data_IF_397311744972
#
_entry.id   IF_397311744972
#
_cell.length_a   1.000
_cell.length_b   1.000
_cell.length_c   1.000
_cell.angle_alpha   90.00
_cell.angle_beta   90.00
_cell.angle_gamma   90.00
#
_symmetry.space_group_name_H-M   'P 1'
#
loop_
_entity.id
_entity.type
_entity.pdbx_description
1 polymer ?
#
# COMPACT_ATOMS: atom_id res chain seq x y z
N UNK A 1 -27.18 16.53 3.97
CA UNK A 1 -27.40 15.17 3.42
C UNK A 1 -25.58 15.00 2.63
N UNK A 2 -24.85 14.52 3.28
CA UNK A 2 -23.20 14.29 3.01
C UNK A 2 -23.51 13.32 1.48
N UNK A 3 -23.37 13.74 0.34
CA UNK A 3 -22.73 13.40 -0.90
C UNK A 3 -21.94 11.74 -0.58
N UNK A 4 -22.85 10.93 -0.55
CA UNK A 4 -21.49 9.48 -0.17
C UNK A 4 -20.85 9.69 -1.33
N UNK A 5 -19.34 10.06 -1.32
CA UNK A 5 -18.30 10.49 -2.06
C UNK A 5 -18.17 8.98 -3.07
N UNK A 6 -18.47 8.51 -4.31
CA UNK A 6 -18.24 7.82 -4.64
C UNK A 6 -16.98 6.88 -4.78
N UNK A 7 -17.00 5.55 -4.30
CA UNK A 7 -15.50 4.67 -4.09
C UNK A 7 -14.90 4.32 -5.06
N UNK A 8 -13.59 4.94 -5.78
CA UNK A 8 -12.75 4.29 -6.58
C UNK A 8 -12.33 3.60 -6.79
N UNK A 9 -11.81 2.89 -5.41
CA UNK A 9 -11.49 1.03 -5.45
C UNK A 9 -11.84 0.53 -4.24
N UNK A 10 -12.88 -0.48 -4.44
CA UNK A 10 -13.35 -1.29 -3.33
C UNK A 10 -12.54 -2.57 -3.13
N UNK A 11 -12.08 -3.37 -2.20
CA UNK A 11 -11.47 -5.07 -2.22
C UNK A 11 -12.23 -5.13 -0.93
N UNK A 12 -13.19 -7.27 -1.48
CA UNK A 12 -13.97 -7.22 -0.23
C UNK A 12 -13.32 -8.70 -0.39
N UNK A 13 -12.94 -9.37 0.85
CA UNK A 13 -12.48 -10.64 1.26
C UNK A 13 -11.22 -10.51 0.51
N UNK A 14 -10.31 -9.99 -0.44
CA UNK A 14 -9.71 -10.76 -1.29
C UNK A 14 -8.49 -11.41 -0.18
N UNK A 15 -8.29 -12.69 -0.83
CA UNK A 15 -7.25 -14.13 -0.74
C UNK A 15 -6.21 -14.00 -1.44
N UNK A 16 -5.28 -14.07 -1.58
CA UNK A 16 -3.64 -14.01 -2.31
C UNK A 16 -2.90 -15.55 -1.97
N UNK A 17 -3.20 -16.84 -2.47
CA UNK A 17 -2.09 -18.12 -2.17
C UNK A 17 -1.60 -17.99 -2.97
N UNK A 18 -0.38 -18.75 -3.23
CA UNK A 18 0.18 -19.43 -3.68
C UNK A 18 0.51 -21.35 -3.89
N UNK A 19 0.63 -21.51 -4.94
CA UNK A 19 0.60 -22.81 -5.08
C UNK A 19 2.35 -23.50 -5.24
N UNK A 20 2.60 -24.35 -4.37
CA UNK A 20 4.15 -24.55 -3.50
C UNK A 20 4.21 -25.85 -3.53
N UNK A 21 5.11 -26.55 -4.07
CA UNK A 21 5.95 -28.04 -3.79
C UNK A 21 6.35 -27.97 -2.10
N UNK A 22 5.99 -28.71 -1.45
CA UNK A 22 6.81 -30.00 -0.54
C UNK A 22 8.24 -30.34 -1.36
N UNK A 23 8.74 -30.42 -0.31
CA UNK A 23 10.06 -31.48 -0.70
C UNK A 23 9.94 -33.02 -1.20
N UNK A 24 8.44 -33.29 -0.65
CA UNK A 24 8.41 -34.33 -1.14
C UNK A 24 7.22 -34.58 -2.13
N UNK A 25 7.17 -33.25 -3.26
CA UNK A 25 6.59 -33.30 -4.55
C UNK A 25 4.69 -33.10 -4.45
N UNK A 26 4.70 -33.02 -3.23
CA UNK A 26 3.60 -32.75 -2.27
C UNK A 26 2.86 -31.34 -3.20
N UNK A 27 1.47 -31.07 -3.14
CA UNK A 27 1.15 -29.84 -3.67
C UNK A 27 0.69 -29.28 -2.32
N UNK A 28 0.85 -27.72 -1.96
CA UNK A 28 0.43 -26.86 -0.94
C UNK A 28 -0.08 -25.58 -1.23
N UNK A 29 -0.37 -25.13 0.07
CA UNK A 29 -0.79 -23.74 -0.68
C UNK A 29 -0.93 -22.81 0.84
N UNK A 30 0.18 -21.82 0.25
CA UNK A 30 0.65 -20.69 1.24
C UNK A 30 -0.12 -19.51 0.71
N UNK A 31 -0.84 -18.88 1.96
CA UNK A 31 -2.21 -18.07 1.80
C UNK A 31 -1.38 -16.57 2.55
N UNK A 32 -0.55 -15.84 1.31
CA UNK A 32 -0.28 -14.74 2.05
C UNK A 32 -1.18 -13.57 2.85
N UNK A 33 -2.38 -13.16 1.43
CA UNK A 33 -3.18 -12.15 2.14
C UNK A 33 -4.39 -13.31 2.12
N UNK A 34 -5.32 -13.00 3.10
CA UNK A 34 -6.86 -13.37 3.98
C UNK A 34 -7.60 -12.57 4.13
N UNK A 35 -8.70 -12.62 3.68
CA UNK A 35 -10.23 -11.84 3.85
C UNK A 35 -9.44 -10.45 3.88
N UNK A 36 -9.11 -9.80 2.78
CA UNK A 36 -8.55 -8.36 3.37
C UNK A 36 -9.55 -7.44 2.43
N UNK A 37 -10.03 -6.07 3.48
CA UNK A 37 -11.04 -5.25 3.43
C UNK A 37 -10.09 -3.50 2.91
N UNK A 38 -10.27 -3.09 1.38
CA UNK A 38 -9.55 -1.82 1.65
C UNK A 38 -10.70 -0.95 1.18
N UNK A 39 -10.86 0.34 1.14
CA UNK A 39 -11.58 0.99 0.57
C UNK A 39 -10.86 2.16 0.00
N UNK A 40 -11.04 2.81 -0.86
CA UNK A 40 -10.25 4.49 -1.72
C UNK A 40 -11.11 4.89 -2.34
N UNK A 41 -11.04 6.27 -1.66
CA UNK A 41 -11.88 6.98 -2.24
C UNK A 41 -11.14 8.19 -3.40
N UNK A 42 -11.84 8.72 -4.18
CA UNK A 42 -11.01 9.92 -4.86
C UNK A 42 -10.42 11.30 -3.94
N UNK A 43 -10.04 12.00 -4.22
CA UNK A 43 -9.03 13.09 -3.37
C UNK A 43 -8.40 12.43 -1.66
N UNK A 44 -8.60 10.95 -1.80
CA UNK A 44 -7.84 10.79 -0.44
C UNK A 44 -6.63 9.80 -0.69
N UNK A 45 -5.70 9.96 0.58
CA UNK A 45 -4.48 8.88 0.46
C UNK A 45 -4.19 8.12 1.56
N UNK A 46 -4.53 6.54 1.01
CA UNK A 46 -4.98 5.91 2.14
C UNK A 46 -3.24 4.97 2.62
N UNK A 47 -2.78 5.41 3.72
CA UNK A 47 -1.41 4.71 4.08
C UNK A 47 -1.73 3.37 4.15
N UNK A 48 -0.89 2.53 4.24
CA UNK A 48 -1.12 0.75 4.17
C UNK A 48 0.36 0.79 5.05
N UNK A 49 0.29 0.63 6.47
CA UNK A 49 0.97 0.25 7.55
C UNK A 49 1.18 -1.01 8.37
N UNK A 50 2.41 -1.73 8.71
CA UNK A 50 2.21 -3.01 9.17
C UNK A 50 3.79 -3.38 8.90
N UNK A 51 3.52 -4.62 9.55
CA UNK A 51 5.33 -5.48 9.47
C UNK A 51 6.31 -5.90 8.14
N UNK A 52 7.16 -6.03 7.84
CA UNK A 52 7.39 -6.60 6.89
C UNK A 52 6.84 -8.17 6.48
N UNK A 53 6.70 -8.31 5.28
CA UNK A 53 6.00 -9.53 5.46
C UNK A 53 4.64 -9.89 5.36
N UNK A 54 3.53 -8.61 5.83
CA UNK A 54 2.76 -8.60 5.67
C UNK A 54 1.42 -8.61 4.64
N UNK A 55 2.25 -8.86 3.11
CA UNK A 55 1.81 -8.33 2.18
C UNK A 55 1.15 -7.51 1.38
N UNK A 56 1.69 -6.43 2.10
CA UNK A 56 1.38 -4.47 1.37
C UNK A 56 1.79 -4.94 -0.09
N UNK A 57 2.94 -5.05 -0.67
CA UNK A 57 3.44 -5.07 -1.67
C UNK A 57 2.80 -5.85 -2.40
N UNK A 58 2.05 -7.72 -1.94
CA UNK A 58 1.55 -8.26 -2.76
C UNK A 58 -0.04 -7.67 -2.98
N UNK A 59 -0.80 -6.90 -2.43
CA UNK A 59 -1.81 -6.23 -2.45
C UNK A 59 -1.56 -5.28 -3.91
N UNK A 60 -0.78 -4.24 -4.07
CA UNK A 60 -0.59 -3.65 -5.21
C UNK A 60 -0.13 -4.39 -6.08
N UNK A 61 0.18 -5.69 -6.35
CA UNK A 61 0.63 -6.71 -7.64
C UNK A 61 -0.78 -7.58 -8.23
N UNK A 62 -1.82 -7.42 -6.68
CA UNK A 62 -3.30 -8.23 -6.80
C UNK A 62 -3.97 -7.08 -7.97
N UNK A 63 -4.32 -5.96 -7.05
CA UNK A 63 -4.52 -4.76 -8.11
C UNK A 63 -4.25 -4.36 -9.32
N UNK A 64 -3.17 -4.56 -9.51
CA UNK A 64 -2.30 -4.31 -11.00
C UNK A 64 -2.41 -6.10 -11.97
N UNK A 65 -3.14 -6.84 -11.20
CA UNK A 65 -3.20 -7.95 -11.74
C UNK A 65 -1.83 -8.76 -12.43
N UNK A 66 -0.40 -8.27 -11.82
CA UNK A 66 0.79 -8.69 -11.87
C UNK A 66 1.43 -9.84 -11.18
N UNK A 67 0.24 -10.63 -10.60
CA UNK A 67 0.92 -11.80 -9.74
C UNK A 67 1.46 -12.51 -10.62
N UNK A 68 2.56 -13.51 -10.07
CA UNK A 68 2.71 -14.88 -10.36
C UNK A 68 1.85 -15.84 -11.09
N UNK A 69 1.99 -16.46 -12.18
CA UNK A 69 0.71 -17.72 -12.47
C UNK A 69 0.81 -18.50 -11.23
N UNK A 70 1.45 -19.03 -10.76
CA UNK A 70 1.06 -19.87 -9.17
C UNK A 70 0.07 -19.39 -8.38
N UNK A 71 -0.26 -18.16 -8.39
CA UNK A 71 -0.85 -17.03 -7.77
C UNK A 71 -2.51 -17.77 -7.81
N UNK A 72 -2.91 -17.63 -7.12
CA UNK A 72 -4.53 -18.14 -6.62
C UNK A 72 -5.32 -17.02 -6.07
N UNK A 73 -6.39 -16.24 -6.47
CA UNK A 73 -6.85 -15.37 -6.24
C UNK A 73 -8.29 -15.16 -5.89
N UNK A 74 -8.97 -14.90 -4.70
CA UNK A 74 -10.18 -15.34 -4.35
C UNK A 74 -11.21 -13.53 -3.76
N UNK A 75 -11.58 -13.47 -3.78
CA UNK A 75 -12.63 -12.16 -3.32
C UNK A 75 -12.67 -11.23 -4.34
N UNK A 76 -13.20 -10.29 -4.53
CA UNK A 76 -13.69 -9.05 -5.60
C UNK A 76 -12.86 -7.97 -5.08
N UNK A 77 -12.47 -7.41 -6.54
CA UNK A 77 -11.69 -5.95 -5.99
C UNK A 77 -12.96 -5.17 -7.42
N UNK A 78 -13.46 -4.00 -6.98
CA UNK A 78 -13.68 -3.20 -7.65
C UNK A 78 -13.49 -2.25 -8.34
N UNK A 79 -13.22 -1.09 -9.45
CA UNK A 79 -13.03 0.00 -9.84
C UNK A 79 -13.93 0.42 -10.33
N UNK A 80 -14.21 1.71 -9.92
CA UNK A 80 -15.09 3.03 -10.25
C UNK A 80 -16.49 1.99 -10.41
N UNK A 81 -16.92 0.77 -9.24
CA UNK A 81 -18.10 0.36 -9.02
C UNK A 81 -18.19 -1.11 -10.57
N UNK A 82 -17.16 -1.14 -11.04
CA UNK A 82 -16.84 -2.52 -12.21
C UNK A 82 -16.02 -2.89 -11.56
N UNK A 83 -15.96 -4.46 -11.63
CA UNK A 83 -14.84 -5.74 -11.18
C UNK A 83 -13.83 -5.58 -12.20
N UNK A 84 -12.70 -5.50 -11.52
CA UNK A 84 -11.18 -5.76 -11.62
C UNK A 84 -10.81 -6.71 -12.51
N UNK A 85 -11.72 -7.40 -13.46
CA UNK A 85 -11.27 -8.22 -14.19
C UNK A 85 -9.58 -8.44 -14.54
N UNK A 86 -9.01 -9.49 -15.02
CA UNK A 86 -7.50 -9.41 -15.48
C UNK A 86 -7.56 -8.67 -17.01
N UNK A 87 -8.72 -8.72 -17.76
CA UNK A 87 -8.71 -7.91 -18.83
C UNK A 87 -8.98 -6.06 -18.62
N UNK A 88 -9.36 -5.82 -17.45
CA UNK A 88 -9.60 -4.25 -16.79
C UNK A 88 -8.11 -3.95 -17.16
N UNK A 89 -7.75 -4.87 -15.55
CA UNK A 89 -6.25 -4.50 -15.24
C UNK A 89 -5.13 -4.28 -16.03
N UNK A 90 -5.49 -4.87 -16.90
CA UNK A 90 -4.00 -4.75 -18.38
C UNK A 90 -4.47 -3.69 -18.91
N UNK A 91 -5.54 -2.67 -19.37
CA UNK A 91 -5.99 -1.97 -20.22
C UNK A 91 -5.62 -0.39 -19.13
N UNK A 92 -5.94 -0.87 -17.76
CA UNK A 92 -5.95 0.19 -16.45
C UNK A 92 -4.50 0.24 -16.49
N UNK A 93 -3.67 -0.27 -16.49
CA UNK A 93 -2.32 -0.28 -15.93
C UNK A 93 -1.37 0.79 -16.56
N UNK A 94 -0.71 1.56 -16.35
CA UNK A 94 0.05 2.81 -17.18
C UNK A 94 -1.00 4.07 -17.53
N UNK A 95 -2.28 3.79 -17.22
CA UNK A 95 -3.12 4.74 -18.23
C UNK A 95 -3.84 5.23 -16.76
N UNK A 96 -4.96 4.41 -15.98
CA UNK A 96 -6.21 4.88 -14.94
C UNK A 96 -5.14 4.60 -13.48
N UNK A 97 -4.54 3.71 -13.62
CA UNK A 97 -3.75 3.19 -12.37
C UNK A 97 -2.54 2.83 -12.63
N UNK A 98 -1.90 3.82 -11.79
CA UNK A 98 -0.11 4.09 -11.50
C UNK A 98 0.39 3.39 -10.83
N UNK A 99 1.40 2.85 -10.73
CA UNK A 99 2.77 1.64 -9.81
C UNK A 99 3.84 2.85 -9.73
N UNK A 100 4.03 3.46 -8.14
CA UNK A 100 5.62 3.21 -7.90
C UNK A 100 6.42 2.09 -7.57
N UNK A 101 7.19 1.60 -7.95
CA UNK A 101 7.57 0.04 -7.30
C UNK A 101 8.68 0.43 -6.20
N UNK A 102 8.84 -0.38 -5.32
CA UNK A 102 9.59 -0.81 -4.14
C UNK A 102 11.06 -0.75 -4.94
N UNK A 103 11.07 -1.94 -5.85
CA UNK A 103 12.50 -1.70 -6.55
C UNK A 103 12.88 -0.83 -7.68
N UNK A 104 13.58 -0.37 -7.43
CA UNK A 104 14.75 0.49 -8.97
C UNK A 104 15.02 -0.33 -10.15
N UNK A 105 14.83 -2.09 -9.88
CA UNK A 105 15.05 -2.65 -10.78
C UNK A 105 13.95 -2.38 -11.92
N UNK A 106 13.03 -2.11 -11.49
CA UNK A 106 11.99 -1.66 -12.67
C UNK A 106 12.79 -1.18 -13.51
N UNK A 107 13.18 -0.17 -13.44
CA UNK A 107 14.08 0.86 -14.40
C UNK A 107 14.32 -0.47 -15.40
N UNK A 108 14.58 0.19 -16.78
CA UNK A 108 14.73 -0.27 -17.71
C UNK A 108 16.09 0.24 -17.72
N UNK A 109 17.67 -1.02 -18.33
CA UNK A 109 18.65 -1.04 -17.88
C UNK A 109 19.26 -0.14 -19.71
N UNK A 110 18.29 -0.28 -20.54
CA UNK A 110 18.86 -0.27 -21.93
C UNK A 110 18.27 0.95 -22.13
N UNK A 111 17.12 1.39 -21.44
CA UNK A 111 16.09 2.70 -22.37
C UNK A 111 16.55 4.09 -21.44
N UNK A 112 16.47 5.08 -21.86
CA UNK A 112 16.74 6.42 -21.13
C UNK A 112 15.68 6.66 -20.60
N UNK A 113 16.46 7.35 -19.47
CA UNK A 113 15.33 7.59 -18.08
C UNK A 113 14.02 8.15 -18.40
N UNK A 114 14.68 9.78 -19.31
CA UNK A 114 13.31 10.21 -19.96
C UNK A 114 12.36 9.50 -20.84
N UNK A 115 13.52 8.63 -21.70
CA UNK A 115 11.56 7.89 -22.03
C UNK A 115 10.92 6.83 -21.54
N UNK A 116 11.41 6.59 -20.48
CA UNK A 116 10.89 5.59 -19.41
C UNK A 116 9.82 6.39 -18.61
N UNK A 117 10.42 7.55 -17.97
CA UNK A 117 9.49 8.68 -17.53
C UNK A 117 8.50 8.99 -18.34
N UNK A 118 8.27 9.52 -19.27
CA UNK A 118 7.48 9.48 -20.84
C UNK A 118 6.39 8.73 -20.72
N UNK A 119 6.81 7.46 -20.54
CA UNK A 119 6.35 6.24 -20.85
C UNK A 119 5.60 5.57 -22.01
N UNK A 120 4.02 5.56 -22.21
CA UNK A 120 3.41 5.54 -23.54
C UNK A 120 2.88 6.80 -23.54
N UNK A 121 2.17 7.75 -22.76
CA UNK A 121 2.23 8.95 -23.22
C UNK A 121 2.17 9.46 -24.77
N UNK A 122 1.82 10.02 -25.27
CA UNK A 122 1.71 11.19 -26.31
C UNK A 122 0.67 12.17 -26.44
N UNK A 123 1.32 13.12 -26.90
CA UNK A 123 2.16 13.72 -27.36
C UNK A 123 3.14 13.42 -25.56
N UNK A 124 4.34 13.42 -26.12
CA UNK A 124 5.61 13.54 -24.46
C UNK A 124 5.62 14.47 -24.09
N UNK A 125 5.37 14.41 -22.74
CA UNK A 125 4.78 15.81 -21.71
C UNK A 125 6.43 16.14 -21.10
N UNK A 126 7.23 16.35 -21.90
CA UNK A 126 8.41 16.99 -21.72
C UNK A 126 8.32 18.42 -20.48
N UNK A 127 7.35 19.43 -20.54
CA UNK A 127 7.44 20.21 -20.29
C UNK A 127 6.97 19.88 -18.23
N UNK A 128 5.81 18.92 -18.50
CA UNK A 128 5.94 18.31 -17.57
C UNK A 128 6.46 17.67 -16.42
N UNK A 129 7.33 16.36 -17.25
CA UNK A 129 8.59 16.09 -16.71
C UNK A 129 9.61 16.92 -16.43
N UNK A 130 9.94 18.25 -16.79
CA UNK A 130 10.84 18.89 -16.42
C UNK A 130 10.45 19.64 -14.97
N UNK A 131 9.25 19.91 -15.21
CA UNK A 131 8.91 20.34 -13.81
C UNK A 131 8.81 19.25 -12.61
N UNK A 132 8.63 18.44 -12.76
CA UNK A 132 8.28 17.38 -11.93
C UNK A 132 9.78 16.70 -11.61
N UNK A 133 10.83 16.72 -12.68
CA UNK A 133 12.11 16.25 -12.12
C UNK A 133 13.00 17.24 -11.44
N UNK A 134 12.37 18.76 -11.89
CA UNK A 134 13.03 20.09 -11.21
C UNK A 134 12.59 20.02 -9.23
N UNK A 135 11.40 19.37 -9.52
CA UNK A 135 11.01 19.55 -8.01
C UNK A 135 11.60 18.46 -6.87
N UNK A 136 11.73 17.73 -7.76
CA UNK A 136 12.59 15.70 -7.11
C UNK A 136 13.82 16.25 -6.81
N UNK A 137 14.63 17.52 -7.21
CA UNK A 137 16.07 17.86 -7.43
C UNK A 137 16.61 16.72 -8.24
N UNK A 138 15.77 16.31 -9.65
CA UNK A 138 17.29 15.75 -10.51
C UNK A 138 18.07 16.62 -11.24
N UNK A 139 18.91 16.08 -11.89
CA UNK A 139 20.01 17.18 -12.35
C UNK A 139 19.59 17.33 -13.63
N UNK A 140 19.48 18.32 -14.39
CA UNK A 140 19.18 18.84 -16.14
C UNK A 140 19.35 17.50 -17.06
N UNK A 141 20.36 17.47 -16.80
CA UNK A 141 20.66 16.24 -17.79
C UNK A 141 20.35 14.81 -17.72
N UNK A 142 19.20 14.24 -16.43
CA UNK A 142 18.77 13.01 -15.53
C UNK A 142 18.23 12.44 -17.05
N UNK A 143 17.43 13.13 -17.91
CA UNK A 143 16.47 12.03 -18.67
C UNK A 143 17.83 11.62 -20.07
N UNK A 144 18.58 11.94 -20.11
CA UNK A 144 19.76 11.65 -21.27
C UNK A 144 20.11 10.42 -20.51
N UNK A 145 20.40 9.93 -19.25
CA UNK A 145 21.08 9.76 -18.45
C UNK A 145 20.81 7.87 -18.87
N UNK A 146 21.12 6.40 -18.43
CA UNK A 146 20.45 5.33 -18.56
C UNK A 146 20.04 5.05 -16.77
N UNK A 147 19.41 3.90 -16.34
CA UNK A 147 19.54 3.63 -15.10
C UNK A 147 20.96 3.69 -14.32
N UNK A 148 21.52 2.92 -14.46
CA UNK A 148 23.01 2.64 -14.25
C UNK A 148 23.75 3.48 -13.86
N UNK A 149 23.54 5.04 -14.81
CA UNK A 149 24.45 6.16 -14.38
C UNK A 149 23.68 6.78 -13.21
N UNK A 150 22.74 6.91 -12.73
CA UNK A 150 21.86 7.04 -11.26
C UNK A 150 22.64 6.47 -10.07
N UNK A 151 22.64 7.36 -9.18
CA UNK A 151 22.49 7.25 -7.75
C UNK A 151 21.43 6.63 -7.37
N UNK A 152 21.54 5.82 -6.17
CA UNK A 152 20.09 4.85 -5.59
C UNK A 152 18.83 5.96 -5.39
N UNK A 153 18.98 7.05 -4.62
CA UNK A 153 18.12 8.00 -5.08
C UNK A 153 18.23 8.83 -5.58
N UNK A 154 18.81 9.13 -6.93
CA UNK A 154 18.10 9.66 -8.28
C UNK A 154 17.32 8.13 -8.73
N UNK A 155 17.43 7.05 -8.94
CA UNK A 155 16.79 6.21 -9.44
C UNK A 155 15.23 6.38 -8.89
N UNK A 156 15.48 6.52 -7.03
CA UNK A 156 14.42 6.28 -6.70
C UNK A 156 13.50 7.05 -6.78
N UNK A 157 14.05 8.66 -7.12
CA UNK A 157 13.01 9.81 -7.54
C UNK A 157 12.51 10.01 -9.07
N UNK A 158 13.19 9.45 -10.05
CA UNK A 158 12.96 8.71 -10.99
C UNK A 158 11.16 8.10 -11.62
N UNK A 159 11.91 6.74 -10.63
CA UNK A 159 10.31 6.16 -10.32
C UNK A 159 9.18 6.95 -10.05
N UNK A 160 9.11 7.80 -8.84
CA UNK A 160 8.38 8.51 -7.98
C UNK A 160 8.14 9.21 -9.48
N UNK A 161 8.84 9.81 -10.72
CA UNK A 161 8.61 10.78 -11.61
C UNK A 161 7.53 10.34 -12.53
N UNK A 162 7.63 8.78 -12.52
CA UNK A 162 6.36 8.11 -13.97
C UNK A 162 5.44 8.18 -13.26
N UNK A 163 4.99 8.17 -12.03
CA UNK A 163 3.74 7.69 -11.59
C UNK A 163 3.49 9.20 -11.75
N UNK A 164 3.56 10.26 -10.79
CA UNK A 164 3.36 11.89 -11.50
C UNK A 164 3.21 12.73 -12.82
N UNK A 165 3.93 11.75 -14.07
CA UNK A 165 4.00 12.42 -15.07
C UNK A 165 2.44 11.51 -15.35
N UNK A 166 1.97 10.87 -15.21
CA UNK A 166 0.98 9.95 -15.50
C UNK A 166 -0.34 10.70 -14.92
N UNK A 167 -1.17 10.94 -15.85
CA UNK A 167 -2.55 11.30 -15.01
C UNK A 167 -3.45 10.51 -14.49
N UNK A 168 -2.96 9.73 -14.07
CA UNK A 168 -3.69 8.35 -13.43
C UNK A 168 -4.72 8.91 -12.07
N UNK A 169 -6.11 8.19 -12.03
CA UNK A 169 -6.84 8.20 -11.08
C UNK A 169 -6.43 7.61 -9.65
N UNK A 170 -5.88 6.59 -9.73
CA UNK A 170 -5.22 6.06 -9.11
C UNK A 170 -3.61 5.41 -8.65
N UNK A 171 -3.20 6.22 -8.33
CA UNK A 171 -1.34 5.78 -7.50
C UNK A 171 -1.33 5.29 -6.69
N UNK A 172 -0.48 4.22 -6.69
CA UNK A 172 0.04 2.81 -5.54
C UNK A 172 0.90 3.38 -5.81
N UNK A 173 2.01 3.93 -4.42
CA UNK A 173 3.38 4.38 -4.18
C UNK A 173 3.44 3.13 -3.16
N UNK A 174 4.53 2.09 -3.32
CA UNK A 174 5.17 1.21 -2.68
C UNK A 174 6.68 1.47 -1.99
N UNK A 175 6.46 1.43 -1.21
CA UNK A 175 8.08 2.50 -0.58
C UNK A 175 8.75 3.39 -1.45
N UNK A 176 7.89 4.18 -1.59
CA UNK A 176 8.23 5.47 -2.59
C UNK A 176 9.31 6.27 -1.77
N UNK A 177 9.76 6.49 -0.23
CA UNK A 177 11.09 7.27 0.34
C UNK A 177 12.42 6.45 0.36
N UNK A 178 12.79 5.28 0.97
CA UNK A 178 13.55 4.76 1.41
C UNK A 178 14.90 5.31 0.19
N UNK A 179 15.61 5.34 0.57
CA UNK A 179 17.37 6.23 0.34
C UNK A 179 17.00 7.54 -0.36
N UNK A 180 15.93 8.09 -0.41
CA UNK A 180 16.10 9.68 -0.03
C UNK A 180 16.60 10.37 0.86
N UNK A 181 17.02 11.44 1.34
CA UNK A 181 16.73 12.25 2.45
C UNK A 181 15.45 12.82 2.81
N UNK A 182 15.69 13.31 4.46
CA UNK A 182 14.37 13.83 4.35
C UNK A 182 13.57 14.99 3.60
N UNK A 183 14.44 16.04 3.74
CA UNK A 183 13.96 16.67 2.20
C UNK A 183 12.98 16.67 1.52
N UNK A 184 13.75 15.37 0.43
CA UNK A 184 13.39 14.51 -0.62
C UNK A 184 12.47 14.05 -0.68
N UNK A 185 12.14 12.95 0.65
CA UNK A 185 10.94 11.89 0.40
C UNK A 185 9.29 13.21 1.42
N UNK A 186 9.67 14.38 1.85
CA UNK A 186 8.74 14.95 1.81
C UNK A 186 8.09 15.95 0.63
N UNK A 187 9.12 15.88 0.01
CA UNK A 187 8.77 17.00 -0.91
C UNK A 187 8.20 15.68 -2.21
N UNK A 188 8.16 14.64 -1.82
CA UNK A 188 7.96 13.64 -3.06
C UNK A 188 6.24 12.97 -2.55
N UNK A 189 6.22 13.30 -1.02
CA UNK A 189 5.03 12.61 -0.67
C UNK A 189 3.67 14.23 -0.69
N UNK A 190 4.14 15.18 -0.30
CA UNK A 190 3.33 16.58 -0.90
C UNK A 190 3.22 16.06 -2.31
N UNK A 191 3.76 16.14 -3.07
CA UNK A 191 3.47 16.06 -4.70
C UNK A 191 2.49 14.94 -5.01
N UNK A 192 2.31 13.65 -4.08
CA UNK A 192 1.17 12.84 -4.00
C UNK A 192 0.11 13.56 -3.26
N UNK A 193 0.43 14.30 -2.18
CA UNK A 193 -1.03 14.59 -1.89
C UNK A 193 -1.50 15.35 -2.61
N UNK A 194 -0.66 17.02 -3.44
CA UNK A 194 -1.34 17.64 -4.46
C UNK A 194 -2.19 16.89 -5.29
N UNK A 195 -2.02 15.38 -5.70
CA UNK A 195 -2.78 14.80 -6.32
C UNK A 195 -3.85 14.26 -6.06
N UNK A 196 -3.43 14.55 -4.60
CA UNK A 196 -4.99 13.99 -4.32
C UNK A 196 -6.07 14.87 -3.98
N UNK A 197 -5.23 16.05 -3.72
CA UNK A 197 -6.20 17.23 -3.15
C UNK A 197 -6.92 17.82 -4.73
N UNK A 198 -5.55 17.33 -5.78
CA UNK A 198 -6.80 17.24 -7.27
C UNK A 198 -7.75 16.13 -7.35
N UNK A 199 -7.92 15.67 -6.60
CA UNK A 199 -8.87 14.33 -6.81
C UNK A 199 -8.71 12.62 -7.05
N UNK A 200 -7.44 12.97 -7.31
CA UNK A 200 -6.43 11.41 -7.65
C UNK A 200 -6.60 10.71 -6.22
N UNK A 201 -6.96 9.53 -6.56
CA UNK A 201 -6.70 8.57 -4.93
C UNK A 201 -5.03 7.96 -4.70
N UNK A 202 -4.88 8.14 -3.84
CA UNK A 202 -3.14 7.60 -3.37
C UNK A 202 -3.10 6.47 -2.49
N UNK A 203 -2.68 5.30 -2.97
CA UNK A 203 -2.61 4.09 -1.78
C UNK A 203 -1.14 4.22 -1.87
N UNK A 204 0.02 4.69 -0.42
CA UNK A 204 0.68 5.08 0.36
C UNK A 204 1.19 3.57 1.07
N UNK A 205 1.61 2.80 0.39
CA UNK A 205 2.82 1.62 1.34
C UNK A 205 3.69 2.20 1.98
N UNK A 206 4.25 1.95 2.99
CA UNK A 206 5.35 2.26 3.81
C UNK A 206 5.33 1.41 5.37
N UNK A 207 6.42 1.44 5.82
CA UNK A 207 6.66 0.55 7.36
C UNK A 207 7.26 2.19 7.65
N UNK A 208 7.09 3.78 7.47
CA UNK A 208 7.03 4.96 8.27
C UNK A 208 5.80 5.48 8.43
N UNK A 209 4.99 5.05 9.79
CA UNK A 209 3.87 5.34 9.77
C UNK A 209 4.06 7.06 10.15
N UNK A 210 4.92 7.65 11.06
CA UNK A 210 5.19 8.93 10.98
C UNK A 210 4.49 9.69 10.28
N UNK A 211 5.43 9.48 9.02
CA UNK A 211 5.55 9.99 7.77
C UNK A 211 4.18 10.08 6.64
N UNK A 212 3.82 8.33 7.17
CA UNK A 212 2.47 8.45 6.37
C UNK A 212 1.50 9.00 7.05
N UNK A 213 1.58 9.13 8.29
CA UNK A 213 0.12 9.72 9.48
C UNK A 213 0.30 11.29 8.85
N UNK A 214 1.07 12.20 8.03
CA UNK A 214 1.06 13.28 8.30
C UNK A 214 0.91 13.98 6.86
N UNK A 215 0.27 12.95 5.83
CA UNK A 215 -0.01 12.83 4.34
C UNK A 215 -1.03 12.25 4.31
N UNK A 216 -1.49 11.10 5.42
CA UNK A 216 -2.30 10.35 4.77
C UNK A 216 -3.82 11.01 5.49
N UNK A 217 -4.87 10.85 4.37
CA UNK A 217 -6.25 10.70 5.76
C UNK A 217 -6.90 9.50 6.04
N UNK A 218 -6.37 8.78 5.72
CA UNK A 218 -6.87 6.96 6.36
C UNK A 218 -5.31 5.96 6.48
N UNK A 219 -5.19 5.40 7.45
CA UNK A 219 -4.41 4.21 7.95
C UNK A 219 -4.81 3.34 7.92
N UNK A 220 -4.70 2.19 6.85
CA UNK A 220 -4.58 0.74 6.77
C UNK A 220 -3.95 -0.19 7.45
N UNK A 221 -4.39 -0.13 9.00
CA UNK A 221 -2.75 -1.79 9.41
C UNK A 221 -3.15 -2.90 9.00
N UNK A 222 -2.12 -3.04 8.63
CA UNK A 222 -1.86 -4.90 7.43
C UNK A 222 -1.57 -5.57 8.68
N UNK A 223 -1.98 -7.09 9.33
CA UNK A 223 -0.86 -7.89 10.21
C UNK A 223 -1.39 -9.33 9.97
N UNK A 224 -0.28 -9.85 9.27
CA UNK A 224 -0.55 -11.08 8.82
C UNK A 224 -1.65 -11.59 7.11
N UNK A 225 -1.09 -10.53 6.45
CA UNK A 225 -1.86 -10.86 5.36
C UNK A 225 -3.35 -10.33 5.26
N UNK A 226 -3.95 -9.44 6.55
CA UNK A 226 -5.50 -8.50 6.56
C UNK A 226 -5.15 -7.94 7.06
N UNK A 227 -6.39 -6.73 7.22
CA UNK A 227 -6.65 -5.16 7.55
C UNK A 227 -7.41 -5.70 8.65
N UNK A 228 -6.82 -5.10 9.85
CA UNK A 228 -7.01 -5.45 11.11
C UNK A 228 -7.41 -4.00 11.79
N UNK A 229 -7.43 -2.89 11.12
CA UNK A 229 -8.19 -1.41 11.05
C UNK A 229 -7.77 -0.78 10.21
N UNK A 230 -8.79 0.13 9.62
CA UNK A 230 -8.59 0.82 9.02
C UNK A 230 -9.22 2.38 9.59
N UNK A 231 -8.08 2.66 10.08
CA UNK A 231 -8.87 4.78 10.80
C UNK A 231 -8.64 6.07 10.15
N UNK A 232 -8.89 7.07 10.43
CA UNK A 232 -8.66 8.56 10.41
C UNK A 232 -7.49 8.52 10.80
N UNK A 233 -6.13 9.36 10.21
CA UNK A 233 -4.94 9.10 10.53
C UNK A 233 -5.13 10.30 11.32
N UNK A 234 -6.23 11.10 11.77
CA UNK A 234 -5.49 12.38 12.96
C UNK A 234 -6.49 11.05 14.37
N UNK A 235 -6.77 9.96 14.12
CA UNK A 235 -6.81 9.06 15.45
C UNK A 235 -5.45 8.19 15.51
N UNK A 236 -4.73 8.26 14.88
CA UNK A 236 -3.18 7.75 14.99
C UNK A 236 -2.02 9.45 15.64
N UNK A 237 -3.04 10.50 15.41
CA UNK A 237 -1.93 11.93 15.81
C UNK A 237 -2.52 11.76 17.27
N UNK A 238 -3.99 11.39 17.88
CA UNK A 238 -4.68 11.47 18.83
C UNK A 238 -4.02 10.85 19.68
N UNK A 239 -3.40 9.71 19.50
CA UNK A 239 -3.07 8.46 20.55
C UNK A 239 -3.10 7.19 20.44
N UNK A 240 -2.92 6.27 21.11
CA UNK A 240 -3.27 4.69 21.26
C UNK A 240 -4.74 4.54 21.63
N UNK A 241 -5.31 5.69 22.23
CA UNK A 241 -6.81 5.60 22.95
C UNK A 241 -7.91 5.74 21.76
N UNK A 242 -7.55 6.43 20.94
CA UNK A 242 -8.18 6.60 19.41
C UNK A 242 -8.31 5.57 18.74
N UNK A 243 -7.16 4.58 18.60
CA UNK A 243 -7.17 3.43 17.94
C UNK A 243 -7.71 2.09 18.93
N UNK A 244 -8.57 1.42 17.27
CA UNK A 244 -9.72 0.43 18.06
C UNK A 244 -9.37 -1.07 18.64
N UNK A 245 -8.03 -1.61 17.05
CA UNK A 245 -7.56 -3.13 17.08
C UNK A 245 -6.51 -3.13 18.32
N UNK A 246 -6.06 -3.64 19.09
CA UNK A 246 -4.88 -4.35 19.60
C UNK A 246 -3.66 -4.26 19.61
N UNK A 247 -3.49 -4.64 18.50
CA UNK A 247 -2.33 -4.31 17.23
C UNK A 247 -1.95 -2.97 17.12
N UNK A 248 -2.72 -2.35 16.16
CA UNK A 248 -2.61 -0.88 16.12
C UNK A 248 -2.50 -0.14 16.99
N UNK A 249 -2.82 -0.16 18.59
CA UNK A 249 -2.45 0.45 19.48
C UNK A 249 -1.25 0.11 19.44
N UNK A 250 -0.10 -1.79 19.98
CA UNK A 250 0.61 -1.98 19.99
C UNK A 250 1.91 -1.47 19.26
N UNK A 251 1.55 -1.32 17.80
CA UNK A 251 2.11 -0.41 16.70
C UNK A 251 2.50 0.83 17.26
N UNK A 252 1.53 1.51 17.26
CA UNK A 252 1.70 2.83 17.70
C UNK A 252 2.56 3.23 19.01
N UNK A 253 2.76 2.33 19.94
CA UNK A 253 3.65 1.96 21.22
C UNK A 253 5.35 1.81 20.85
N UNK A 254 5.43 0.91 19.55
CA UNK A 254 6.24 0.80 19.50
C UNK A 254 7.27 1.68 18.47
N UNK A 255 6.65 2.69 17.92
CA UNK A 255 7.22 4.01 17.27
C UNK A 255 8.04 4.81 18.12
N UNK A 256 9.69 5.19 17.96
CA UNK A 256 10.30 5.60 18.71
C UNK A 256 9.91 6.79 19.51
N UNK A 257 9.12 7.62 19.12
CA UNK A 257 8.65 8.74 19.86
C UNK A 257 6.76 8.48 21.04
N UNK A 258 7.17 7.04 20.98
CA UNK A 258 5.65 6.68 21.51
C UNK A 258 5.80 5.51 22.79
N UNK A 259 7.03 5.71 23.21
CA UNK A 259 8.18 4.66 24.06
C UNK A 259 8.79 3.52 23.99
N UNK A 260 8.62 3.43 22.20
CA UNK A 260 9.22 2.27 21.83
C UNK A 260 9.27 0.64 22.44
N UNK A 261 7.62 0.47 23.04
CA UNK A 261 7.73 -0.68 23.23
C UNK A 261 7.21 -1.67 22.37
N UNK A 262 8.26 -3.09 22.31
CA UNK A 262 8.42 -4.07 21.12
C UNK A 262 6.96 -4.78 21.34
N UNK A 263 6.36 -5.24 21.00
CA UNK A 263 5.02 -6.27 20.40
C UNK A 263 5.40 -7.35 21.01
N UNK A 264 5.42 -8.60 21.69
CA UNK A 264 5.79 -9.36 22.36
C UNK A 264 5.67 -10.27 21.16
N UNK A 265 6.35 -11.58 20.88
CA UNK A 265 5.81 -13.02 20.05
C UNK A 265 6.38 -12.12 18.53
N UNK A 266 6.21 -13.53 17.76
CA UNK A 266 5.97 -13.02 16.24
C UNK A 266 4.64 -13.17 15.44
N UNK A 267 4.75 -12.61 14.45
CA UNK A 267 3.93 -12.53 13.54
C UNK A 267 3.49 -14.17 13.01
N UNK A 268 2.24 -14.28 13.12
CA UNK A 268 2.06 -15.75 12.42
C UNK A 268 2.70 -16.06 10.75
N UNK A 269 3.49 -17.13 10.52
CA UNK A 269 3.84 -18.02 9.55
C UNK A 269 2.73 -17.92 8.47
N UNK A 270 2.34 -17.63 7.11
CA UNK A 270 1.36 -17.70 6.01
C UNK A 270 0.80 -19.14 5.96
N UNK A 271 1.95 -20.20 6.64
CA UNK A 271 1.77 -21.87 6.22
C UNK A 271 1.06 -21.97 7.34
N UNK A 272 1.36 -21.32 8.30
CA UNK A 272 0.51 -22.01 9.76
C UNK A 272 -0.22 -20.90 10.61
N UNK A 273 -1.53 -20.33 9.60
CA UNK A 273 -2.26 -19.25 10.22
C UNK A 273 -3.10 -19.89 11.16
N UNK A 274 -3.32 -18.82 12.63
CA UNK A 274 -4.77 -19.24 13.71
C UNK A 274 -6.22 -18.76 12.51
N UNK A 275 -6.86 -20.29 13.27
CA UNK A 275 -7.66 -20.29 12.57
C UNK A 275 -8.98 -19.51 12.79
N UNK A 276 -8.67 -18.71 14.00
CA UNK A 276 -9.80 -17.59 13.98
C UNK A 276 -8.77 -15.99 13.95
N UNK A 277 -8.94 -14.84 14.74
CA UNK A 277 -8.64 -13.54 15.12
C UNK A 277 -6.71 -14.27 14.66
N UNK A 278 -6.33 -13.00 13.65
CA UNK A 278 -4.86 -13.40 13.26
C UNK A 278 -3.72 -13.12 13.92
N UNK A 279 -4.49 -12.28 15.34
CA UNK A 279 -3.45 -11.66 16.14
C UNK A 279 -3.98 -12.16 17.45
N UNK A 280 -4.58 -13.09 17.78
CA UNK A 280 -5.24 -13.72 19.00
C UNK A 280 -3.85 -14.65 19.81
N UNK A 281 -2.65 -14.74 19.04
CA UNK A 281 -1.68 -15.49 19.38
C UNK A 281 -0.86 -14.75 20.71
N UNK A 282 -0.93 -13.06 20.13
CA UNK A 282 0.06 -12.01 20.63
C UNK A 282 -1.20 -11.69 21.63
N UNK A 283 -2.36 -10.95 21.60
CA UNK A 283 -2.99 -10.50 21.46
C UNK A 283 -3.27 -10.45 23.05
N UNK A 284 -3.30 -9.46 24.27
CA UNK A 284 -3.76 -9.40 25.83
C UNK A 284 -5.11 -9.56 26.01
N UNK A 285 -6.29 -9.39 25.33
CA UNK A 285 -7.28 -9.21 25.22
C UNK A 285 -8.00 -10.32 24.54
N UNK A 286 -7.42 -11.40 23.78
CA UNK A 286 -7.32 -12.61 23.63
C UNK A 286 -9.36 -13.82 24.17
N UNK A 287 -10.33 -14.20 23.87
CA UNK A 287 -11.08 -14.84 23.83
C UNK A 287 -10.97 -15.95 24.16
N UNK A 288 -11.57 -17.37 24.06
CA UNK A 288 -12.02 -18.04 23.45
C UNK A 288 -12.20 -18.15 21.89
N UNK A 289 -13.23 -17.16 21.76
CA UNK A 289 -14.25 -16.33 20.25
C UNK A 289 -12.91 -16.25 19.25
N UNK A 290 -11.95 -15.65 20.04
CA UNK A 290 -11.23 -15.57 18.78
C UNK A 290 -9.68 -16.35 18.30
N UNK A 291 -9.80 -16.97 19.35
CA UNK A 291 -9.11 -18.40 18.64
C UNK A 291 -9.95 -19.31 17.82
N UNK A 292 -11.27 -19.52 17.99
CA UNK A 292 -12.31 -19.91 16.74
C UNK A 292 -12.73 -19.25 15.62
N UNK A 293 -13.06 -17.97 15.76
CA UNK A 293 -13.60 -17.09 14.82
C UNK A 293 -12.72 -15.79 14.62
N UNK A 294 -12.95 -16.02 12.93
CA UNK A 294 -12.14 -14.46 12.26
C UNK A 294 -13.52 -13.42 12.55
N UNK A 295 -12.66 -12.53 13.60
CA UNK A 295 -13.69 -11.18 13.68
C UNK A 295 -14.49 -10.37 12.64
N UNK A 296 -15.28 -10.38 12.38
CA UNK A 296 -16.24 -9.70 11.06
C UNK A 296 -15.76 -7.93 11.07
N UNK A 297 -15.66 -7.24 9.70
CA UNK A 297 -15.39 -6.21 9.90
C UNK A 297 -16.43 -5.06 10.60
N UNK A 298 -16.16 -4.36 11.24
CA UNK A 298 -17.41 -3.97 11.82
C UNK A 298 -16.76 -2.11 11.99
N UNK A 299 -17.85 -1.15 11.69
CA UNK A 299 -17.44 0.41 11.87
C UNK A 299 -17.49 0.88 13.25
N UNK A 300 -16.76 1.75 13.69
CA UNK A 300 -16.44 1.84 14.96
C UNK A 300 -15.62 3.24 15.20
N UNK A 301 -16.39 4.36 15.82
CA UNK A 301 -15.84 5.67 15.86
C UNK A 301 -15.43 6.60 14.74
N UNK A 302 -16.14 6.13 13.16
CA UNK A 302 -15.26 6.91 12.16
C UNK A 302 -14.30 6.17 11.56
N UNK A 303 -13.87 5.03 12.02
CA UNK A 303 -13.08 3.57 11.58
C UNK A 303 -13.64 2.35 11.38
N UNK A 304 -13.01 1.19 10.28
CA UNK A 304 -13.13 0.16 10.34
C UNK A 304 -12.30 -0.92 11.47
N UNK A 305 -12.45 -1.34 11.61
CA UNK A 305 -12.09 -2.74 12.50
C UNK A 305 -12.64 -3.97 12.32
N UNK A 306 -11.24 -5.15 12.59
CA UNK A 306 -11.79 -6.37 12.27
C UNK A 306 -11.08 -6.96 14.12
N UNK A 307 -12.00 -6.92 15.10
CA UNK A 307 -12.00 -7.20 16.58
C UNK A 307 -13.18 -7.69 16.84
N UNK A 308 -13.33 -8.69 17.82
CA UNK A 308 -14.50 -8.34 18.93
C UNK A 308 -14.42 -8.00 19.91
N UNK A 309 -13.42 -7.85 20.34
CA UNK A 309 -13.26 -6.54 21.72
C UNK A 309 -12.91 -5.03 21.62
N UNK A 310 -12.25 -4.42 20.29
CA UNK A 310 -12.30 -3.25 19.43
C UNK A 310 -13.68 -2.84 20.01
N UNK A 311 -13.84 -1.13 20.96
CA UNK A 311 -14.42 -0.23 20.87
C UNK A 311 -13.92 0.52 20.85
#
# INVERSE_FOLDING_TARGET
MEQKKETLLEIHDLSVSFRMYTRALEQTQLRVISNLHLTVRPGQIVAIAGSSGSGKSLLASAILGILPENAVVQGHLHYKGQELTPAMQQRLRGHEIALVPQSVAFLDPLMKVGAQADGTLRPKPTEKRGKIFDRLHLPPQTPQLYPFQLSGGMARRVLVSTALIMDAELIIADEPTPGMSLDQALEALRMFRELADAGKAVILITHDIDLAVEFADRVAVFYAGTTVETAPAADFRAGEDALRHPYSRALWRALPQNGFAPIPGFQPYAGNLPQGCLFAPRCPYKTARCEQELPPVREVRGGEVRCFYGA
#
